data_IF_439154073637
#
_entry.id   IF_439154073637
#
_cell.length_a   1.000
_cell.length_b   1.000
_cell.length_c   1.000
_cell.angle_alpha   90.00
_cell.angle_beta   90.00
_cell.angle_gamma   90.00
#
_symmetry.space_group_name_H-M   'P 1'
#
loop_
_entity.id
_entity.type
_entity.pdbx_description
1 polymer ?
#
# COMPACT_ATOMS: atom_id res chain seq x y z
N UNK A 1 8.40 -2.83 3.71
CA UNK A 1 7.38 -3.96 3.85
C UNK A 1 8.06 -5.01 3.77
N UNK A 2 8.92 -5.38 2.98
CA UNK A 2 10.09 -6.49 2.66
C UNK A 2 10.45 -6.98 4.37
N UNK A 3 10.52 -6.50 5.15
CA UNK A 3 11.37 -7.01 6.37
C UNK A 3 10.38 -7.91 6.67
N UNK A 4 9.02 -7.01 7.23
CA UNK A 4 8.07 -7.79 7.80
C UNK A 4 7.48 -8.64 7.03
N UNK A 5 7.44 -8.94 5.55
CA UNK A 5 7.52 -9.87 5.55
C UNK A 5 8.24 -11.25 5.24
N UNK A 6 9.33 -11.15 5.30
CA UNK A 6 10.99 -11.90 6.05
C UNK A 6 10.43 -11.97 7.38
N UNK A 7 9.93 -11.48 8.12
CA UNK A 7 9.57 -11.98 9.85
C UNK A 7 8.72 -12.77 9.52
N UNK A 8 7.78 -12.67 8.58
CA UNK A 8 6.17 -13.37 8.57
C UNK A 8 6.97 -14.84 8.22
N UNK A 9 7.73 -14.92 6.90
CA UNK A 9 8.58 -16.57 6.18
C UNK A 9 9.57 -16.63 7.60
N UNK A 10 10.26 -16.13 8.15
CA UNK A 10 10.79 -16.38 9.20
C UNK A 10 10.18 -17.15 10.72
N UNK A 11 8.98 -17.01 10.59
CA UNK A 11 7.91 -17.49 11.41
C UNK A 11 7.34 -18.83 11.21
N UNK A 12 7.26 -19.13 9.81
CA UNK A 12 6.74 -20.36 9.13
C UNK A 12 7.89 -21.29 8.69
N UNK A 13 9.02 -20.48 7.74
CA UNK A 13 10.07 -21.59 7.11
C UNK A 13 11.13 -21.19 8.05
N UNK A 14 11.55 -20.31 8.63
CA UNK A 14 12.66 -20.34 8.99
C UNK A 14 14.09 -19.33 8.21
N UNK A 15 13.54 -18.99 7.23
CA UNK A 15 14.39 -18.60 6.20
C UNK A 15 13.65 -17.18 5.62
N UNK A 16 15.01 -16.30 5.49
CA UNK A 16 14.71 -14.63 5.21
C UNK A 16 15.24 -14.66 3.72
N UNK A 17 14.39 -14.70 2.95
CA UNK A 17 14.49 -14.64 1.84
C UNK A 17 13.94 -13.16 0.88
N UNK A 18 15.20 -12.25 0.93
CA UNK A 18 14.26 -10.86 0.02
C UNK A 18 13.44 -10.65 -0.90
N UNK A 19 13.91 -11.89 -2.25
CA UNK A 19 13.85 -12.09 -3.76
C UNK A 19 12.03 -12.67 -3.66
N UNK A 20 12.28 -13.49 -2.42
CA UNK A 20 10.77 -14.83 -2.54
C UNK A 20 9.82 -13.70 -1.05
N UNK A 21 10.43 -12.85 -0.72
CA UNK A 21 9.45 -11.49 0.04
C UNK A 21 8.84 -10.93 -0.63
N UNK A 22 9.86 -10.03 -1.84
CA UNK A 22 9.72 -9.27 -3.11
C UNK A 22 7.85 -9.91 -4.07
N UNK A 23 8.76 -11.14 -4.64
CA UNK A 23 8.06 -12.04 -5.27
C UNK A 23 6.21 -12.05 -4.74
N UNK A 24 6.46 -12.31 -3.78
CA UNK A 24 5.37 -12.69 -3.05
C UNK A 24 4.01 -11.09 -2.72
N UNK A 25 5.25 -10.49 -2.43
CA UNK A 25 4.69 -9.11 -2.19
C UNK A 25 4.00 -8.33 -3.53
N UNK A 26 4.44 -8.42 -4.47
CA UNK A 26 4.01 -7.96 -6.13
C UNK A 26 2.90 -8.93 -6.49
N UNK A 27 3.14 -10.31 -6.25
CA UNK A 27 1.93 -11.00 -6.49
C UNK A 27 0.24 -10.51 -5.64
N UNK A 28 0.79 -10.20 -4.39
CA UNK A 28 -0.17 -9.97 -3.25
C UNK A 28 -0.42 -8.69 -3.89
N UNK A 29 0.09 -7.56 -4.82
CA UNK A 29 -0.29 -6.04 -5.26
C UNK A 29 -1.25 -6.12 -6.07
N UNK A 30 -1.20 -7.36 -7.27
CA UNK A 30 -1.57 -7.49 -8.04
C UNK A 30 -3.53 -8.22 -7.97
N UNK A 31 -3.47 -8.92 -6.68
CA UNK A 31 -4.70 -9.51 -6.29
C UNK A 31 -5.51 -7.90 -5.53
N UNK A 32 -6.68 -8.19 -5.55
CA UNK A 32 -7.68 -7.47 -5.10
C UNK A 32 -8.56 -8.30 -3.68
N UNK A 33 -8.37 -9.49 -4.18
CA UNK A 33 -9.19 -10.30 -3.06
C UNK A 33 -8.53 -11.37 -2.40
N UNK A 34 -8.57 -11.62 -0.59
CA UNK A 34 -7.50 -13.05 -0.03
C UNK A 34 -7.91 -14.30 -1.15
N UNK A 35 -9.05 -14.78 -1.81
CA UNK A 35 -9.12 -16.06 -2.75
C UNK A 35 -8.40 -16.08 -3.82
N UNK A 36 -7.94 -14.41 -4.43
CA UNK A 36 -7.13 -14.40 -5.85
C UNK A 36 -5.78 -14.73 -5.74
N UNK A 37 -5.35 -13.92 -4.15
CA UNK A 37 -3.95 -14.08 -3.51
C UNK A 37 -3.29 -15.78 -3.55
N UNK A 38 -4.32 -16.52 -3.20
CA UNK A 38 -4.28 -18.14 -2.60
C UNK A 38 -3.84 -18.36 -3.82
N UNK A 39 -4.96 -18.22 -5.08
CA UNK A 39 -4.93 -18.69 -5.93
C UNK A 39 -3.41 -18.65 -6.57
N UNK A 40 -3.15 -17.56 -6.66
CA UNK A 40 -2.20 -16.55 -7.87
C UNK A 40 -0.85 -17.45 -6.74
N UNK A 41 -0.55 -17.69 -5.71
CA UNK A 41 0.51 -17.95 -5.00
C UNK A 41 0.40 -19.71 -5.44
N UNK A 42 -0.79 -20.42 -5.46
CA UNK A 42 -0.57 -21.51 -5.71
C UNK A 42 -0.35 -22.22 -7.49
N UNK A 43 -1.06 -21.00 -8.19
CA UNK A 43 -0.70 -20.99 -9.42
C UNK A 43 1.35 -20.47 -9.45
N UNK A 44 1.45 -19.55 -9.11
CA UNK A 44 2.46 -19.41 -9.24
C UNK A 44 4.13 -20.49 -9.07
N UNK A 45 5.13 -20.51 -9.41
CA UNK A 45 6.13 -21.29 -9.30
C UNK A 45 6.46 -21.05 -7.31
N UNK A 46 6.23 -20.57 -7.10
CA UNK A 46 5.81 -20.11 -5.32
C UNK A 46 5.02 -21.34 -4.70
N UNK A 47 4.15 -21.62 -5.66
CA UNK A 47 3.45 -23.38 -4.90
C UNK A 47 4.42 -24.10 -4.73
N UNK A 48 5.63 -23.91 -5.07
CA UNK A 48 6.26 -25.48 -5.17
C UNK A 48 7.24 -25.57 -3.00
N UNK A 49 6.70 -24.35 -2.44
CA UNK A 49 7.16 -24.01 -1.30
C UNK A 49 6.28 -24.79 -0.59
N UNK A 50 4.76 -24.79 -0.81
CA UNK A 50 3.50 -25.23 -0.37
C UNK A 50 2.93 -24.48 0.90
N UNK A 51 3.33 -23.15 0.58
CA UNK A 51 2.98 -21.98 1.56
C UNK A 51 1.30 -22.10 2.67
N UNK A 52 1.32 -22.42 3.47
CA UNK A 52 0.27 -22.80 4.83
C UNK A 52 -0.45 -21.41 4.20
N UNK A 53 -2.31 -21.78 4.55
CA UNK A 53 -3.10 -20.66 4.33
C UNK A 53 -2.89 -19.47 5.65
N UNK A 54 -2.43 -19.99 6.37
CA UNK A 54 -2.08 -19.16 7.67
C UNK A 54 -1.23 -18.19 7.18
N UNK A 55 -0.33 -18.54 6.48
CA UNK A 55 0.91 -17.63 6.24
C UNK A 55 0.36 -16.32 4.96
N UNK A 56 -0.56 -16.89 4.00
CA UNK A 56 -1.13 -16.53 3.23
C UNK A 56 -1.88 -14.56 3.56
N UNK A 57 -2.81 -15.61 4.70
CA UNK A 57 -3.46 -14.36 5.99
C UNK A 57 -2.79 -13.54 6.56
N UNK A 58 -1.62 -14.27 6.87
CA UNK A 58 -0.98 -12.92 7.39
C UNK A 58 -0.29 -11.86 6.94
N UNK A 59 0.03 -12.56 5.79
CA UNK A 59 0.67 -11.41 4.35
C UNK A 59 -0.44 -10.48 3.81
N UNK A 60 -1.73 -11.21 3.60
CA UNK A 60 -2.48 -10.72 3.10
C UNK A 60 -2.70 -9.06 4.26
N UNK A 61 -2.90 -9.92 5.47
CA UNK A 61 -2.94 -8.80 6.56
C UNK A 61 -2.04 -7.36 6.32
N UNK A 62 -0.79 -7.99 6.57
CA UNK A 62 -0.03 -6.67 6.36
C UNK A 62 -0.03 -5.93 4.81
N UNK A 63 -0.69 -6.39 4.04
CA UNK A 63 -0.89 -5.65 2.49
C UNK A 63 -2.09 -4.95 3.01
N UNK A 64 -3.49 -5.33 2.86
CA UNK A 64 -4.15 -4.95 3.46
C UNK A 64 -4.14 -3.45 4.74
N UNK A 65 -3.30 -3.89 5.40
CA UNK A 65 -3.01 -2.64 6.67
C UNK A 65 -2.39 -1.44 5.80
N UNK A 66 -1.03 -1.84 5.11
CA UNK A 66 -0.05 -1.06 3.68
C UNK A 66 -1.00 -0.19 2.77
N UNK A 67 -2.13 -1.05 2.50
CA UNK A 67 -3.12 -0.32 1.30
C UNK A 67 -3.89 0.57 2.12
N UNK A 68 -4.39 0.50 3.46
CA UNK A 68 -4.98 1.75 3.99
C UNK A 68 -4.24 2.63 4.76
N UNK A 69 -2.98 2.65 5.09
CA UNK A 69 -2.06 3.61 5.11
C UNK A 69 -1.27 4.14 3.66
N UNK A 70 -1.46 4.13 3.26
CA UNK A 70 -1.46 4.42 1.14
C UNK A 70 -2.35 5.83 1.06
N UNK A 71 -3.59 5.53 1.26
CA UNK A 71 -4.96 5.99 0.92
C UNK A 71 -5.22 7.20 2.00
N UNK A 72 -4.75 7.05 3.08
CA UNK A 72 -4.98 7.59 4.37
C UNK A 72 -3.66 9.12 3.80
N UNK A 73 -2.38 8.41 3.06
CA UNK A 73 -1.21 9.58 3.16
C UNK A 73 -2.04 10.35 2.14
N UNK A 74 -2.56 9.91 1.25
CA UNK A 74 -2.74 10.63 -0.46
C UNK A 74 -4.00 11.77 0.32
N UNK A 75 -5.11 11.54 1.28
CA UNK A 75 -6.06 12.52 1.37
C UNK A 75 -5.23 13.48 2.70
N UNK A 76 -4.09 13.53 2.85
CA UNK A 76 -3.54 14.20 3.94
C UNK A 76 -2.85 15.21 2.64
N UNK A 77 -2.41 14.83 1.37
CA UNK A 77 -1.77 16.19 0.46
C UNK A 77 -2.61 16.43 0.10
N UNK A 78 -4.06 16.34 -0.38
CA UNK A 78 -4.96 17.13 -0.48
C UNK A 78 -5.34 18.33 -0.29
N UNK A 79 -5.66 17.66 1.30
CA UNK A 79 -5.62 19.14 2.55
C UNK A 79 -4.84 19.95 2.43
N UNK A 80 -3.50 19.55 2.04
CA UNK A 80 -2.30 20.53 2.30
C UNK A 80 -2.79 21.83 1.47
N UNK A 81 -2.21 21.27 -0.04
CA UNK A 81 -3.00 21.61 -1.51
C UNK A 81 -3.97 22.81 -0.87
N UNK A 82 -4.94 22.08 -0.37
CA UNK A 82 -6.36 23.38 -0.47
C UNK A 82 -6.08 24.51 0.58
N UNK A 83 -5.46 24.57 1.04
CA UNK A 83 -4.92 25.72 2.17
C UNK A 83 -4.24 26.61 1.86
N UNK A 84 -3.08 25.82 0.49
CA UNK A 84 -2.10 27.70 0.15
C UNK A 84 -3.09 28.04 -0.70
N UNK A 85 -4.45 27.75 -1.10
CA UNK A 85 -5.15 28.91 -2.70
C UNK A 85 -6.10 29.49 -1.69
N UNK A 86 -6.00 29.62 -0.34
CA UNK A 86 -7.10 30.36 -0.01
C UNK A 86 -6.91 32.18 0.63
N UNK A 87 -5.51 32.21 0.32
CA UNK A 87 -4.36 33.64 1.13
C UNK A 87 -3.98 34.76 0.17
N UNK A 88 -4.69 34.99 -1.32
CA UNK A 88 -4.01 35.35 -2.38
C UNK A 88 -5.39 36.12 -2.78
N UNK A 89 -6.07 36.40 -2.28
CA UNK A 89 -7.42 37.09 -2.78
C UNK A 89 -7.71 38.33 -2.10
N UNK A 90 -7.21 38.80 -1.40
CA UNK A 90 -7.53 39.90 -0.59
C UNK A 90 -6.59 41.11 -0.25
N UNK A 91 -6.30 41.37 -1.63
CA UNK A 91 -5.22 42.75 -1.73
C UNK A 91 -5.97 43.62 -3.08
N UNK A 92 -6.77 44.68 -2.95
CA UNK A 92 -7.01 46.28 -3.23
C UNK A 92 -7.62 46.14 -4.92
N UNK A 93 -8.71 46.76 -4.45
CA UNK A 93 -9.57 47.68 -5.85
C UNK A 93 -8.89 48.75 -5.53
N UNK A 94 -8.42 49.69 -6.64
CA UNK A 94 -8.56 50.94 -6.03
C UNK A 94 -9.62 51.77 -7.54
N UNK A 95 -10.98 52.27 -6.23
CA UNK A 95 -11.63 52.46 -7.25
C UNK A 95 -11.55 54.24 -8.34
N UNK A 96 -12.33 53.72 -8.87
CA UNK A 96 -12.33 54.98 -10.38
C UNK A 96 -12.70 56.27 -9.69
N UNK A 97 -12.38 57.57 -9.77
CA UNK A 97 -12.99 58.98 -10.23
C UNK A 97 -13.97 58.66 -11.24
N UNK A 98 -15.42 58.81 -11.26
CA UNK A 98 -16.69 59.21 -12.00
C UNK A 98 -15.78 60.93 -12.14
N UNK A 99 -15.86 61.63 -13.57
CA UNK A 99 -16.09 62.60 -14.35
C UNK A 99 -14.67 62.73 -14.55
#
# INVERSE_FOLDING_TARGET
MIKRLNEVLDSYLGVQDDQMAQALWDLALTCETLPELTKAVRESELSVFGFPDDLILDIWGILSDWRRELKKKNEKEEKEKQKVNILEDEEEQPLLPLI
#
